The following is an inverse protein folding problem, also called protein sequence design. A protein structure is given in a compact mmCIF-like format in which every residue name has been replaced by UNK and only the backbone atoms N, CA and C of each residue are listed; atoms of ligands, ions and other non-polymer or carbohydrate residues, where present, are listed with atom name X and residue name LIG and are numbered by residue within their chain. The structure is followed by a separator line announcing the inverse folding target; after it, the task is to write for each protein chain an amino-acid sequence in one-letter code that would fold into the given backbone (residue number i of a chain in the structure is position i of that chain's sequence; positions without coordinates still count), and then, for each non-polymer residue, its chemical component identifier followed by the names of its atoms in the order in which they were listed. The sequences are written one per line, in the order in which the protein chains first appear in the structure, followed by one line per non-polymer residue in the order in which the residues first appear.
data_IF_761264939674
#
_entry.id   IF_761264939674
#
_cell.length_a   1.000
_cell.length_b   1.000
_cell.length_c   1.000
_cell.angle_alpha   90.00
_cell.angle_beta   90.00
_cell.angle_gamma   90.00
#
_symmetry.space_group_name_H-M   'P 1'
#
loop_
_entity.id
_entity.type
_entity.pdbx_description
1 polymer ?
#
# COMPACT_ATOMS: atom_id res chain seq x y z
N UNK A 1 -22.09 -12.46 3.04
CA UNK A 1 -23.38 -12.25 4.21
C UNK A 1 -22.81 -11.99 5.75
N UNK A 2 -23.14 -11.78 6.69
CA UNK A 2 -22.33 -11.00 8.18
C UNK A 2 -21.96 -13.10 8.90
N UNK A 3 -22.74 -14.12 8.26
CA UNK A 3 -22.37 -14.89 8.71
C UNK A 3 -22.49 -14.96 10.22
N UNK A 4 -23.84 -14.99 10.82
CA UNK A 4 -24.03 -14.81 11.94
C UNK A 4 -23.44 -13.49 13.30
N UNK A 5 -22.57 -13.17 12.49
CA UNK A 5 -22.14 -11.56 13.42
C UNK A 5 -23.44 -10.26 13.77
N UNK A 6 -22.62 -9.76 14.62
CA UNK A 6 -24.07 -8.44 14.81
C UNK A 6 -23.75 -7.35 14.13
N UNK A 7 -22.30 -6.97 13.39
CA UNK A 7 -21.97 -6.13 12.23
C UNK A 7 -21.13 -6.88 11.35
N UNK A 8 -20.69 -5.80 10.12
CA UNK A 8 -19.76 -7.14 9.21
C UNK A 8 -18.48 -6.55 10.38
N UNK A 9 -18.50 -5.31 10.93
CA UNK A 9 -16.93 -4.75 11.57
C UNK A 9 -16.67 -5.66 12.41
N UNK A 10 -18.15 -6.46 13.41
CA UNK A 10 -17.09 -7.51 14.39
C UNK A 10 -16.61 -8.75 14.07
N UNK A 11 -17.35 -9.07 12.36
CA UNK A 11 -16.62 -9.98 11.43
C UNK A 11 -15.97 -9.72 11.21
N UNK A 12 -15.62 -8.81 9.93
CA UNK A 12 -13.83 -8.28 10.02
C UNK A 12 -12.87 -8.26 10.70
N UNK A 13 -13.07 -7.72 11.84
CA UNK A 13 -12.21 -7.59 13.07
C UNK A 13 -11.90 -9.33 13.35
N UNK A 14 -12.61 -9.94 13.55
CA UNK A 14 -12.59 -11.63 14.11
C UNK A 14 -11.67 -12.17 12.55
N UNK A 15 -11.78 -11.93 11.04
CA UNK A 15 -11.29 -12.18 9.98
C UNK A 15 -9.49 -11.57 10.00
N UNK A 16 -9.12 -10.60 10.67
CA UNK A 16 -7.78 -10.01 10.73
C UNK A 16 -6.42 -10.69 10.89
N UNK A 17 -6.67 -12.09 12.08
CA UNK A 17 -5.68 -13.23 11.53
C UNK A 17 -5.54 -13.74 10.12
N UNK A 18 -6.87 -14.11 9.46
CA UNK A 18 -6.62 -14.74 7.99
C UNK A 18 -5.74 -13.72 7.31
N UNK A 19 -6.75 -12.08 7.48
CA UNK A 19 -5.93 -11.19 6.50
C UNK A 19 -4.56 -11.43 6.37
N UNK A 20 -3.57 -11.41 7.64
CA UNK A 20 -2.23 -11.37 7.62
C UNK A 20 -1.54 -12.90 7.12
N UNK A 21 -2.30 -13.92 7.56
CA UNK A 21 -1.88 -14.91 6.98
C UNK A 21 -2.08 -15.06 5.28
N UNK A 22 -2.92 -14.49 4.77
CA UNK A 22 -3.15 -14.39 3.30
C UNK A 22 -1.99 -13.66 2.54
N UNK A 23 -1.79 -12.25 3.33
CA UNK A 23 -1.00 -11.32 2.89
C UNK A 23 0.52 -12.15 3.17
N UNK A 24 1.12 -12.70 3.81
CA UNK A 24 2.10 -13.50 3.70
C UNK A 24 2.20 -14.53 3.18
N UNK A 25 1.21 -15.47 2.48
CA UNK A 25 1.18 -16.77 1.83
C UNK A 25 1.56 -16.67 0.76
N UNK A 26 2.77 -17.59 0.31
CA UNK A 26 3.83 -17.72 -0.53
C UNK A 26 5.01 -16.78 -0.71
N UNK A 27 4.90 -15.27 0.05
CA UNK A 27 5.80 -14.53 -0.13
C UNK A 27 6.80 -15.10 0.83
N UNK A 28 6.43 -15.72 2.29
CA UNK A 28 7.43 -15.99 3.53
C UNK A 28 8.61 -17.48 2.89
N UNK A 29 10.04 -17.93 2.65
CA UNK A 29 10.37 -18.82 1.74
C UNK A 29 11.74 -19.13 2.40
N UNK A 30 11.88 -20.43 3.48
CA UNK A 30 13.10 -20.36 3.92
C UNK A 30 14.14 -19.49 4.37
N UNK A 31 13.40 -18.68 5.36
CA UNK A 31 13.68 -17.60 6.16
C UNK A 31 13.86 -16.24 4.62
N UNK A 32 13.55 -16.26 3.90
CA UNK A 32 13.82 -15.16 3.05
C UNK A 32 12.24 -14.55 2.95
N UNK A 33 12.11 -13.42 2.10
CA UNK A 33 11.11 -12.89 1.91
C UNK A 33 11.02 -12.86 0.43
N UNK A 34 9.84 -13.43 -0.45
CA UNK A 34 10.24 -13.05 -1.76
C UNK A 34 8.00 -12.09 -2.06
N UNK A 35 8.60 -11.70 -2.67
CA UNK A 35 6.85 -10.72 -3.29
C UNK A 35 7.34 -11.43 -4.79
N UNK A 36 6.32 -12.27 -5.41
CA UNK A 36 6.11 -13.01 -6.79
C UNK A 36 5.93 -11.51 -7.96
N UNK A 37 5.01 -10.79 -7.29
CA UNK A 37 4.32 -9.37 -7.87
C UNK A 37 5.51 -8.04 -8.51
N UNK A 38 6.52 -8.46 -7.60
CA UNK A 38 7.83 -7.65 -7.63
C UNK A 38 8.67 -8.09 -8.58
N UNK A 39 9.09 -9.55 -9.27
CA UNK A 39 9.84 -10.02 -9.87
C UNK A 39 10.31 -9.60 -10.97
N UNK A 40 11.64 -9.28 -11.17
CA UNK A 40 12.33 -8.68 -12.39
C UNK A 40 11.87 -7.17 -12.48
N UNK A 41 11.44 -6.48 -11.40
CA UNK A 41 11.48 -5.23 -10.96
C UNK A 41 12.49 -4.25 -10.08
N UNK A 42 13.34 -5.47 -10.21
CA UNK A 42 14.94 -4.32 -9.41
C UNK A 42 14.96 -3.00 -10.27
N UNK A 43 15.36 -3.18 -11.15
CA UNK A 43 15.60 -1.84 -11.79
C UNK A 43 15.01 -0.58 -11.07
N UNK A 44 13.03 -1.06 -10.85
CA UNK A 44 12.48 0.33 -10.34
C UNK A 44 13.13 0.72 -8.94
N UNK A 45 13.22 -0.49 -8.17
CA UNK A 45 14.08 0.23 -6.60
C UNK A 45 15.62 1.01 -7.09
N UNK A 46 16.14 0.78 -8.04
CA UNK A 46 17.69 1.57 -8.19
C UNK A 46 17.42 2.48 -8.32
N UNK A 47 18.70 3.22 -7.44
CA UNK A 47 18.79 4.56 -7.34
C UNK A 47 17.98 5.70 -6.89
N UNK A 48 16.85 4.80 -6.07
CA UNK A 48 15.69 5.67 -5.12
C UNK A 48 16.62 6.31 -4.06
N UNK A 49 16.25 7.50 -3.68
CA UNK A 49 17.34 8.09 -2.31
C UNK A 49 15.81 9.05 -1.74
N UNK A 50 14.58 8.92 -1.50
CA UNK A 50 13.29 9.28 -1.30
C UNK A 50 12.30 8.27 -1.64
N UNK A 51 11.23 7.38 -0.44
CA UNK A 51 10.28 7.09 -0.68
C UNK A 51 9.26 8.30 0.16
N UNK A 52 8.15 8.21 -1.02
CA UNK A 52 6.75 9.32 0.00
C UNK A 52 5.54 8.06 -0.16
N UNK A 53 4.97 7.87 1.01
CA UNK A 53 3.96 7.43 1.20
C UNK A 53 2.57 7.90 1.22
N UNK A 54 1.59 7.93 0.22
CA UNK A 54 0.66 8.28 -0.36
C UNK A 54 -0.73 7.79 -0.18
N UNK A 55 -1.63 8.14 0.47
CA UNK A 55 -3.10 7.72 1.27
C UNK A 55 -4.14 8.36 1.48
N UNK A 56 -4.99 7.73 2.06
CA UNK A 56 -6.27 8.40 2.48
C UNK A 56 -6.42 7.84 3.47
N UNK A 57 -7.10 8.23 4.59
CA UNK A 57 -8.14 7.76 5.68
C UNK A 57 -7.07 6.78 6.80
N UNK A 58 -7.36 5.92 7.17
CA UNK A 58 -6.70 4.74 7.72
C UNK A 58 -5.37 3.62 7.29
N UNK A 59 -5.46 4.28 5.78
CA UNK A 59 -4.49 3.83 4.76
C UNK A 59 -3.14 4.61 5.32
N UNK A 60 -3.44 6.04 4.98
CA UNK A 60 -2.53 6.44 5.82
C UNK A 60 -1.95 6.43 6.70
N UNK A 61 -2.39 5.71 8.21
CA UNK A 61 -1.97 5.57 9.67
C UNK A 61 -1.20 4.24 8.89
N UNK A 62 -1.32 3.34 8.54
CA UNK A 62 -0.95 2.19 7.95
C UNK A 62 0.73 2.57 7.62
N UNK A 63 0.57 3.58 6.49
CA UNK A 63 1.59 4.24 6.06
C UNK A 63 2.58 4.61 7.47
N UNK A 64 1.90 5.49 8.18
CA UNK A 64 2.85 5.68 9.06
C UNK A 64 3.53 4.88 10.30
N UNK A 65 2.82 3.81 10.52
CA UNK A 65 3.15 2.81 11.05
C UNK A 65 4.83 2.21 10.37
N UNK A 66 4.46 1.55 9.06
CA UNK A 66 5.54 0.80 7.68
C UNK A 66 6.62 2.42 8.18
N UNK A 67 6.65 3.51 7.53
CA UNK A 67 7.49 4.24 7.61
C UNK A 67 9.05 3.86 8.64
N UNK A 68 8.49 3.63 9.75
CA UNK A 68 9.60 3.37 10.87
C UNK A 68 10.25 2.50 10.86
N UNK A 69 9.65 0.85 9.74
CA UNK A 69 9.78 0.25 9.45
C UNK A 69 10.98 -0.10 8.39
N UNK A 70 10.43 0.40 7.27
CA UNK A 70 11.17 1.04 6.19
C UNK A 70 12.28 2.00 6.25
N UNK A 71 12.43 3.63 6.73
CA UNK A 71 13.79 3.89 7.20
C UNK A 71 14.41 3.21 7.85
N UNK A 72 14.01 2.44 8.84
CA UNK A 72 15.39 1.46 9.12
C UNK A 72 16.26 0.56 8.57
N UNK A 73 15.34 -0.49 7.78
CA UNK A 73 15.75 -1.48 6.86
C UNK A 73 16.57 -0.79 6.06
N UNK A 74 16.22 -0.08 5.15
CA UNK A 74 16.86 0.66 4.06
C UNK A 74 17.45 1.93 3.75
N UNK A 75 17.59 2.37 5.38
CA UNK A 75 18.00 3.58 5.73
C UNK A 75 17.84 4.91 4.40
N UNK A 76 16.52 4.78 3.67
CA UNK A 76 16.33 5.49 2.70
C UNK A 76 14.91 6.33 3.88
N UNK A 77 15.23 8.13 3.30
CA UNK A 77 14.02 9.04 3.94
C UNK A 77 12.61 8.65 3.83
N UNK A 78 12.07 7.86 4.62
CA UNK A 78 10.40 7.86 4.10
C UNK A 78 9.16 8.59 4.62
N UNK A 79 8.68 9.49 3.33
CA UNK A 79 7.70 10.60 3.85
C UNK A 79 6.07 9.76 4.20
N UNK A 80 4.99 10.56 4.74
CA UNK A 80 3.97 9.86 4.71
C UNK A 80 2.76 11.41 4.11
N UNK A 81 2.31 11.31 3.45
CA UNK A 81 1.31 12.50 2.73
C UNK A 81 0.27 12.21 2.87
N UNK A 82 -0.80 13.06 2.89
CA UNK A 82 -2.30 12.67 2.61
C UNK A 82 -2.86 12.80 1.13
N UNK A 83 -3.08 11.81 0.26
CA UNK A 83 -3.12 11.83 -0.68
C UNK A 83 -3.53 13.07 -1.54
N UNK A 84 -4.63 13.51 -0.57
CA UNK A 84 -5.59 14.93 -0.96
C UNK A 84 -4.33 16.27 -0.81
N UNK A 85 -3.35 16.52 -0.21
CA UNK A 85 -2.86 17.62 0.27
C UNK A 85 -1.81 17.30 -1.26
N UNK A 86 -0.97 16.37 -1.23
CA UNK A 86 0.34 15.78 -2.31
C UNK A 86 0.21 16.33 -3.44
N UNK A 87 -0.81 16.30 -4.18
CA UNK A 87 -0.70 16.84 -5.53
C UNK A 87 -0.68 18.49 -5.42
N UNK A 88 -1.61 18.61 -4.60
CA UNK A 88 -2.34 20.35 -4.68
C UNK A 88 -0.75 21.24 -4.02
N UNK A 89 -0.11 20.67 -3.36
CA UNK A 89 0.82 21.32 -2.71
C UNK A 89 2.41 21.38 -4.19
N UNK A 90 2.61 20.55 -4.78
CA UNK A 90 3.19 20.83 -6.17
C UNK A 90 4.50 19.91 -5.37
N UNK A 91 4.66 18.94 -4.84
CA UNK A 91 5.96 18.29 -3.83
C UNK A 91 7.01 18.07 -5.28
N UNK A 92 8.63 18.05 -4.62
CA UNK A 92 9.84 18.28 -5.28
C UNK A 92 9.62 16.52 -5.37
N UNK A 93 9.61 16.71 -6.21
CA UNK A 93 9.74 14.68 -6.54
C UNK A 93 10.04 14.78 -8.08
N UNK A 94 10.72 13.60 -8.32
CA UNK A 94 11.79 12.96 -9.65
C UNK A 94 11.87 11.39 -9.81
N UNK A 95 12.94 11.13 -10.58
CA UNK A 95 13.27 9.76 -10.93
C UNK A 95 13.51 9.01 -9.70
N UNK A 96 14.58 9.66 -8.84
CA UNK A 96 15.19 9.41 -7.58
C UNK A 96 14.05 8.78 -6.46
N UNK A 97 13.08 9.60 -6.53
CA UNK A 97 11.57 9.23 -5.67
C UNK A 97 10.31 8.31 -5.85
N UNK A 98 10.20 7.00 -5.36
CA UNK A 98 9.56 6.26 -4.98
C UNK A 98 8.45 6.74 -4.35
N UNK A 99 7.19 6.59 -4.97
CA UNK A 99 5.52 7.25 -4.15
C UNK A 99 4.81 5.84 -4.24
N UNK A 100 4.63 5.44 -3.15
CA UNK A 100 4.16 4.28 -2.66
C UNK A 100 2.78 4.21 -2.05
N UNK A 101 1.64 4.04 -3.23
CA UNK A 101 0.06 3.90 -2.95
C UNK A 101 -0.42 3.15 -2.12
N UNK A 102 -1.29 3.62 -1.17
CA UNK A 102 -2.02 2.51 -0.44
C UNK A 102 -3.29 2.66 -0.54
N UNK A 103 -3.85 1.60 -0.77
CA UNK A 103 -5.85 1.76 -1.15
C UNK A 103 -6.30 0.36 -0.79
N UNK A 104 -7.24 0.70 -0.15
CA UNK A 104 -7.73 -0.95 -0.01
C UNK A 104 -8.88 -1.22 -1.11
N UNK A 105 -9.51 -0.23 -1.59
CA UNK A 105 -10.42 -0.36 -2.96
C UNK A 105 -9.97 -0.22 -3.99
N UNK A 106 -8.52 0.69 -4.29
CA UNK A 106 -7.73 0.88 -5.32
C UNK A 106 -8.55 1.89 -6.40
N UNK A 107 -9.69 2.32 -5.79
CA UNK A 107 -10.34 3.50 -7.04
C UNK A 107 -10.55 4.57 -5.76
N UNK A 108 -9.81 5.29 -4.95
CA UNK A 108 -9.73 6.11 -3.94
C UNK A 108 -9.44 7.06 -4.81
N UNK A 109 -10.17 8.30 -5.80
CA UNK A 109 -9.85 9.35 -6.07
C UNK A 109 -8.50 10.11 -6.10
N UNK A 110 -8.41 10.57 -4.84
CA UNK A 110 -7.73 11.38 -4.72
C UNK A 110 -5.94 10.55 -4.59
N UNK A 111 -5.93 9.25 -4.11
CA UNK A 111 -4.81 8.49 -4.24
C UNK A 111 -4.74 8.33 -5.66
N UNK A 112 -5.58 7.77 -6.65
CA UNK A 112 -5.10 7.75 -8.20
C UNK A 112 -4.40 9.07 -8.47
N UNK A 113 -5.32 10.63 -8.37
CA UNK A 113 -4.49 11.67 -8.52
C UNK A 113 -3.30 11.71 -8.68
N UNK A 114 -2.50 11.22 -6.98
CA UNK A 114 -1.54 11.46 -6.14
C UNK A 114 -0.64 10.30 -7.07
N UNK A 115 -0.82 9.58 -7.40
CA UNK A 115 -0.35 8.34 -8.66
C UNK A 115 0.09 8.80 -9.88
N UNK A 116 -1.06 9.60 -10.24
CA UNK A 116 -0.44 10.15 -11.59
C UNK A 116 -0.28 11.52 -11.60
N UNK A 117 0.05 12.17 -10.96
CA UNK A 117 0.81 13.25 -10.50
C UNK A 117 2.23 13.16 -10.46
N UNK A 118 2.56 12.10 -9.13
CA UNK A 118 3.85 11.56 -9.29
C UNK A 118 4.59 10.99 -10.59
N UNK A 119 3.89 9.72 -11.29
CA UNK A 119 4.23 9.88 -12.85
C UNK A 119 4.85 10.53 -13.83
N UNK A 120 3.81 11.87 -13.48
CA UNK A 120 3.96 12.93 -14.32
C UNK A 120 4.98 13.62 -14.03
N UNK A 121 5.59 13.63 -12.70
CA UNK A 121 6.96 14.54 -12.27
C UNK A 121 8.10 13.72 -12.64
N UNK A 122 7.67 12.27 -13.54
CA UNK A 122 8.94 10.97 -13.49
C UNK A 122 9.20 9.96 -12.13
N UNK A 123 8.34 10.65 -11.11
CA UNK A 123 8.93 9.38 -10.02
C UNK A 123 8.16 8.18 -10.22
N UNK A 124 8.75 7.27 -9.64
CA UNK A 124 8.45 5.91 -9.47
C UNK A 124 7.23 5.46 -8.80
N UNK A 125 6.64 4.40 -9.09
CA UNK A 125 5.40 4.26 -8.47
C UNK A 125 4.70 2.88 -7.86
N UNK A 126 4.77 2.60 -7.17
CA UNK A 126 4.28 1.18 -6.03
C UNK A 126 3.01 1.64 -5.91
N UNK A 127 1.78 0.49 -5.72
CA UNK A 127 0.46 0.08 -5.08
C UNK A 127 0.53 -0.99 -4.26
N UNK A 128 0.00 -0.50 -2.79
CA UNK A 128 -0.46 -1.58 -2.27
C UNK A 128 -2.02 -1.39 -2.49
N UNK A 129 -2.84 -2.85 -2.51
CA UNK A 129 -3.85 -2.78 -2.86
C UNK A 129 -4.52 -3.65 -2.80
N UNK A 130 -5.69 -4.20 -2.05
CA UNK A 130 -6.58 -5.18 -1.57
C UNK A 130 -7.18 -5.84 -3.06
N UNK A 131 -7.73 -4.87 -4.07
CA UNK A 131 -9.24 -4.91 -4.98
C UNK A 131 -8.58 -5.25 -6.61
N UNK A 132 -8.08 -6.41 -7.01
CA UNK A 132 -7.26 -6.63 -8.41
C UNK A 132 -8.19 -6.30 -9.43
N UNK A 133 -7.06 -5.54 -10.13
CA UNK A 133 -8.03 -4.80 -11.68
C UNK A 133 -8.10 -3.35 -11.07
N UNK A 134 -8.32 -2.85 -10.03
CA UNK A 134 -8.57 -1.41 -9.31
C UNK A 134 -8.06 -0.20 -10.58
N UNK A 135 -8.14 0.48 -10.76
CA UNK A 135 -7.53 1.81 -11.04
C UNK A 135 -6.41 2.16 -10.60
N UNK A 136 -6.17 2.20 -9.39
CA UNK A 136 -4.63 2.52 -9.15
C UNK A 136 -3.53 1.71 -9.14
N UNK A 137 -3.73 0.25 -8.99
CA UNK A 137 -2.56 -0.70 -9.93
C UNK A 137 -2.19 -0.61 -11.27
N UNK A 138 -3.27 -0.75 -12.36
CA UNK A 138 -2.79 -0.45 -13.56
C UNK A 138 -2.58 1.03 -13.61
N UNK A 139 -2.26 1.87 -13.10
CA UNK A 139 -1.50 3.16 -13.30
C UNK A 139 -0.40 3.36 -12.51
N UNK A 140 0.17 2.47 -11.56
CA UNK A 140 1.30 1.68 -10.98
C UNK A 140 2.42 1.28 -12.11
N UNK A 141 3.38 1.67 -11.68
CA UNK A 141 4.93 0.51 -12.29
C UNK A 141 4.51 -0.87 -11.51
N UNK A 142 4.29 -0.65 -10.59
CA UNK A 142 4.60 -2.03 -9.78
C UNK A 142 3.12 -2.07 -8.33
N UNK A 143 2.92 -2.99 -8.19
CA UNK A 143 1.86 -3.80 -7.24
C UNK A 143 1.96 -4.56 -6.46
N UNK A 144 1.76 -4.55 -5.10
CA UNK A 144 1.93 -5.69 -4.23
C UNK A 144 -0.24 -5.46 -3.96
N UNK A 145 -0.46 -7.27 -3.66
CA UNK A 145 -1.48 -7.53 -3.23
C UNK A 145 -1.78 -7.59 -1.90
N UNK A 146 -3.05 -7.22 -1.43
CA UNK A 146 -2.92 -7.77 0.48
C UNK A 146 -3.37 -8.75 0.41
N UNK A 147 -4.48 -9.49 -0.37
CA UNK A 147 -5.48 -10.16 -0.13
C UNK A 147 -5.92 -10.60 0.85
N UNK A 148 -6.47 -9.42 1.50
CA UNK A 148 -7.65 -9.54 2.68
C UNK A 148 -8.92 -9.62 2.63
N UNK A 149 -8.99 -10.22 1.38
CA UNK A 149 -10.47 -10.51 1.34
C UNK A 149 -11.86 -9.34 0.99
N UNK A 150 -13.18 -9.26 0.36
CA UNK A 150 -13.78 -8.10 0.78
C UNK A 150 -13.99 -7.73 2.05
N UNK A 151 -13.96 -6.34 1.81
CA UNK A 151 -14.08 -5.70 3.12
C UNK A 151 -15.73 -4.81 3.22
N UNK A 152 -16.81 -4.46 4.04
CA UNK A 152 -17.66 -3.89 3.46
C UNK A 152 -18.17 -2.58 4.91
N UNK A 153 -17.30 -3.23 5.93
CA UNK A 153 -17.63 -2.12 6.92
C UNK A 153 -17.26 -0.62 6.63
N UNK A 154 -17.61 0.22 6.95
CA UNK A 154 -17.10 1.75 6.47
C UNK A 154 -15.72 2.23 7.28
N UNK A 155 -15.82 1.99 8.62
CA UNK A 155 -14.64 2.12 9.14
C UNK A 155 -13.42 0.50 8.61
N UNK A 156 -11.97 0.85 8.32
CA UNK A 156 -11.16 -0.45 7.57
C UNK A 156 -10.87 -0.90 8.97
N UNK A 157 -10.95 -2.32 8.94
CA UNK A 157 -10.60 -3.20 9.66
C UNK A 157 -9.58 -4.12 9.17
N UNK A 158 -9.65 -5.19 8.88
CA UNK A 158 -8.54 -6.50 8.13
C UNK A 158 -7.94 -6.00 7.03
N UNK A 159 -8.56 -4.73 6.44
CA UNK A 159 -7.50 -4.51 5.25
C UNK A 159 -6.49 -3.43 6.11
N UNK A 160 -6.63 -2.38 7.02
CA UNK A 160 -5.55 -1.93 7.81
C UNK A 160 -4.20 -2.68 8.23
N UNK A 161 -4.45 -4.17 9.12
CA UNK A 161 -4.10 -4.93 9.39
C UNK A 161 -2.89 -5.58 8.18
N UNK A 162 -3.26 -5.79 6.97
CA UNK A 162 -3.24 -6.39 5.74
C UNK A 162 -1.80 -5.45 5.25
N UNK A 163 -2.68 -4.40 4.68
CA UNK A 163 -1.59 -3.00 4.52
C UNK A 163 -0.39 -2.85 5.81
N UNK A 164 -0.15 -3.16 6.90
CA UNK A 164 0.57 -2.68 7.49
C UNK A 164 1.63 -4.19 7.48
N UNK A 165 0.81 -5.49 7.10
CA UNK A 165 1.62 -6.04 6.60
C UNK A 165 2.31 -6.40 5.51
N UNK A 166 2.11 -5.80 5.05
CA UNK A 166 2.32 -5.66 3.21
C UNK A 166 3.41 -4.69 3.05
N UNK A 167 4.16 -3.57 4.11
CA UNK A 167 4.51 -2.93 4.49
C UNK A 167 6.13 -3.41 4.94
N UNK A 168 5.62 -4.05 5.63
CA UNK A 168 6.69 -5.00 6.42
C UNK A 168 7.02 -6.35 5.83
N UNK A 169 6.99 -6.58 4.13
CA UNK A 169 7.69 -7.33 3.43
C UNK A 169 8.13 -6.78 2.56
#
# INVERSE_FOLDING_TARGET
EKGGWSSFMAKEVSEEPEAVANTLRGRLHEGAVVIPELDGLDDLFLGIDRVIVVACGTAAYAGMVGKYALEQWTRVPVDVELAHEFRYRDPVIGPDTLVVSISQSGETMDTLMAVKYAREQGAKTLSICNTQGATIPRESDAIVYTHAGPEVAVASTKAFVAQITALYL
#
